data_IF_187083321925
#
_entry.id   IF_187083321925
#
_cell.length_a   1.000
_cell.length_b   1.000
_cell.length_c   1.000
_cell.angle_alpha   90.00
_cell.angle_beta   90.00
_cell.angle_gamma   90.00
#
_symmetry.space_group_name_H-M   'P 1'
#
loop_
_entity.id
_entity.type
_entity.pdbx_description
1 polymer ?
#
# COMPACT_ATOMS: atom_id res chain seq x y z
N UNK A 1 3.03 0.37 -0.93
CA UNK A 1 3.79 0.87 -2.33
C UNK A 1 5.31 0.87 -2.31
N UNK A 2 6.18 1.74 -1.34
CA UNK A 2 7.69 1.80 -1.67
C UNK A 2 8.50 0.17 -1.28
N UNK A 3 7.69 -0.55 -0.90
CA UNK A 3 8.22 -1.78 -0.35
C UNK A 3 8.98 -2.88 -1.53
N UNK A 4 7.79 -2.46 -2.57
CA UNK A 4 8.25 -3.77 -4.11
C UNK A 4 9.41 -2.41 -4.69
N UNK A 5 9.68 -1.33 -4.40
CA UNK A 5 10.02 -0.14 -5.46
C UNK A 5 11.86 -0.53 -5.72
N UNK A 6 12.43 -1.00 -4.41
CA UNK A 6 13.51 -1.93 -4.15
C UNK A 6 13.81 -2.94 -5.06
N UNK A 7 13.04 -3.75 -5.31
CA UNK A 7 12.99 -4.94 -5.71
C UNK A 7 12.04 -6.10 -5.69
N UNK A 8 12.50 -7.00 -6.20
CA UNK A 8 11.89 -8.51 -5.76
C UNK A 8 11.45 -9.28 -4.43
N UNK A 9 10.59 -8.82 -3.98
CA UNK A 9 10.15 -9.38 -2.14
C UNK A 9 9.23 -10.67 -2.23
N UNK A 10 9.79 -11.61 -0.94
CA UNK A 10 8.76 -12.68 -0.75
C UNK A 10 7.52 -12.68 0.28
N UNK A 11 6.77 -12.73 0.02
CA UNK A 11 5.37 -12.78 0.44
C UNK A 11 5.25 -12.60 1.98
N UNK A 12 6.41 -13.72 3.07
CA UNK A 12 6.42 -13.72 4.38
C UNK A 12 7.29 -11.88 4.75
N UNK A 13 7.87 -11.13 3.34
CA UNK A 13 8.81 -9.95 3.72
C UNK A 13 7.69 -8.97 3.48
N UNK A 14 6.67 -8.94 2.77
CA UNK A 14 5.59 -7.91 2.69
C UNK A 14 4.91 -8.21 3.55
N UNK A 15 4.78 -9.03 4.22
CA UNK A 15 3.29 -9.55 5.15
C UNK A 15 4.40 -8.64 6.57
N UNK A 16 5.29 -9.07 6.82
CA UNK A 16 6.60 -8.54 7.69
C UNK A 16 6.29 -7.05 7.97
N UNK A 17 6.69 -6.23 6.47
CA UNK A 17 6.63 -5.08 6.39
C UNK A 17 5.54 -4.02 6.66
N UNK A 18 4.22 -4.72 5.80
CA UNK A 18 3.00 -3.84 6.19
C UNK A 18 2.34 -4.68 7.79
N UNK A 19 2.34 -3.55 8.69
CA UNK A 19 2.02 -4.04 10.17
C UNK A 19 0.95 -3.94 9.74
N UNK A 20 -0.04 -5.25 10.63
CA UNK A 20 -1.44 -5.19 10.37
C UNK A 20 -2.11 -5.66 9.51
N UNK A 21 -1.61 -6.35 8.51
CA UNK A 21 -2.17 -6.29 7.39
C UNK A 21 -2.75 -7.93 8.12
N UNK A 22 -3.86 -8.46 7.54
CA UNK A 22 -4.25 -10.13 7.41
C UNK A 22 -3.53 -10.56 6.18
N UNK A 23 -3.34 -12.08 6.19
CA UNK A 23 -2.79 -12.90 4.99
C UNK A 23 -3.86 -12.94 3.54
N UNK A 24 -5.40 -12.92 4.70
CA UNK A 24 -5.99 -12.66 2.92
C UNK A 24 -6.32 -11.84 2.68
N UNK A 25 -6.09 -10.88 3.27
CA UNK A 25 -6.42 -9.17 2.57
C UNK A 25 -5.10 -8.93 1.60
N UNK A 26 -3.61 -8.81 2.03
CA UNK A 26 -2.49 -9.20 1.37
C UNK A 26 -2.60 -10.08 0.11
N UNK A 27 -2.96 -11.24 0.37
CA UNK A 27 -3.27 -12.73 -0.74
C UNK A 27 -4.17 -11.96 -2.04
N UNK A 28 -5.36 -11.29 -1.56
CA UNK A 28 -6.33 -10.19 -2.56
C UNK A 28 -5.69 -8.89 -2.93
N UNK A 29 -5.25 -8.32 -2.59
CA UNK A 29 -4.56 -7.37 -3.07
C UNK A 29 -3.29 -7.65 -3.95
N UNK A 30 -2.58 -8.68 -3.54
CA UNK A 30 -1.26 -9.13 -4.52
C UNK A 30 -1.89 -10.01 -6.26
N UNK A 31 -3.11 -10.80 -5.76
CA UNK A 31 -3.56 -11.11 -7.08
C UNK A 31 -4.17 -9.84 -7.57
N UNK A 32 -5.08 -9.05 -7.25
CA UNK A 32 -5.49 -7.81 -7.85
C UNK A 32 -4.33 -7.00 -8.73
N UNK A 33 -3.34 -6.95 -8.10
CA UNK A 33 -2.14 -5.85 -8.68
C UNK A 33 -1.69 -7.17 -10.05
N UNK A 34 -1.38 -8.26 -9.56
CA UNK A 34 -1.10 -8.76 -10.57
C UNK A 34 -2.29 -9.09 -11.88
N UNK A 35 -3.26 -8.93 -11.55
CA UNK A 35 -4.47 -8.79 -12.62
C UNK A 35 -4.23 -7.34 -13.30
N UNK A 36 -4.11 -6.36 -12.77
CA UNK A 36 -3.78 -5.26 -13.36
C UNK A 36 -2.59 -5.01 -14.13
N UNK A 37 -1.80 -5.68 -14.13
CA UNK A 37 -0.07 -5.92 -14.49
C UNK A 37 0.31 -5.11 -13.79
N UNK A 38 0.31 -5.07 -12.51
CA UNK A 38 1.26 -3.29 -11.84
C UNK A 38 1.96 -4.40 -11.13
N UNK A 39 2.12 -5.92 -10.77
CA UNK A 39 2.82 -6.71 -10.01
C UNK A 39 3.31 -7.42 -11.09
N UNK A 40 4.41 -8.11 -10.87
CA UNK A 40 4.28 -9.61 -11.85
C UNK A 40 5.22 -10.66 -10.69
N UNK A 41 4.44 -11.80 -10.61
CA UNK A 41 4.47 -13.08 -9.65
C UNK A 41 5.48 -14.25 -10.06
N UNK A 42 6.49 -14.24 -9.60
CA UNK A 42 7.89 -15.22 -10.15
C UNK A 42 7.82 -16.44 -9.27
N UNK A 43 7.60 -17.24 -9.70
CA UNK A 43 8.16 -18.54 -9.17
C UNK A 43 9.86 -19.03 -9.39
N UNK A 44 10.58 -18.98 -8.65
CA UNK A 44 11.93 -19.43 -8.58
C UNK A 44 12.03 -20.94 -8.43
N UNK A 45 12.26 -21.51 -9.21
CA UNK A 45 12.72 -23.71 -8.87
C UNK A 45 14.09 -23.32 -7.69
N UNK A 46 13.82 -23.75 -6.81
CA UNK A 46 14.58 -24.09 -5.33
C UNK A 46 14.04 -25.21 -4.55
N UNK A 47 14.25 -25.48 -3.55
CA UNK A 47 14.51 -26.85 -2.46
C UNK A 47 13.70 -26.11 -1.57
N UNK A 48 12.78 -25.09 -0.70
CA UNK A 48 11.69 -25.39 -1.36
C UNK A 48 11.01 -24.31 -2.24
N UNK A 49 10.86 -24.24 -3.08
CA UNK A 49 10.08 -23.46 -4.36
C UNK A 49 9.79 -21.84 -3.70
N UNK A 50 10.39 -20.88 -4.17
CA UNK A 50 10.44 -19.52 -3.91
C UNK A 50 9.70 -18.64 -4.82
N UNK A 51 8.39 -17.97 -3.96
CA UNK A 51 7.75 -17.12 -5.15
C UNK A 51 8.16 -15.44 -4.22
N UNK A 52 8.37 -14.69 -5.85
CA UNK A 52 8.90 -13.15 -5.68
C UNK A 52 7.22 -12.51 -6.25
N UNK A 53 7.91 -11.45 -5.55
CA UNK A 53 6.34 -10.69 -6.36
C UNK A 53 7.36 -9.36 -6.40
N UNK A 54 7.04 -8.58 -7.44
CA UNK A 54 7.65 -7.35 -8.45
C UNK A 54 6.81 -6.26 -8.76
N UNK A 55 7.13 -5.32 -8.73
CA UNK A 55 6.40 -4.14 -9.52
C UNK A 55 6.58 -4.22 -11.05
N UNK A 56 5.44 -4.19 -11.93
CA UNK A 56 6.21 -4.18 -13.40
C UNK A 56 6.92 -2.61 -13.70
N UNK A 57 6.97 -2.19 -14.67
CA UNK A 57 7.49 -0.89 -15.25
C UNK A 57 6.33 -0.08 -14.88
N UNK A 58 4.82 -0.23 -15.40
CA UNK A 58 3.77 0.47 -15.06
C UNK A 58 3.58 0.40 -13.70
N UNK A 59 3.76 -0.27 -12.50
CA UNK A 59 3.73 -0.56 -10.91
C UNK A 59 4.60 0.60 -11.06
N UNK A 60 5.81 0.50 -11.14
CA UNK A 60 6.64 1.27 -10.25
C UNK A 60 6.69 2.97 -10.73
N UNK A 61 6.08 3.40 -12.18
CA UNK A 61 5.69 4.78 -12.49
C UNK A 61 4.38 5.19 -11.59
N UNK A 62 3.35 4.46 -10.95
CA UNK A 62 2.06 4.36 -10.01
C UNK A 62 2.73 4.68 -8.38
N UNK A 63 3.79 3.76 -8.47
CA UNK A 63 4.35 3.96 -7.05
C UNK A 63 4.83 5.21 -6.48
N UNK A 64 5.59 5.85 -7.76
CA UNK A 64 6.05 7.22 -7.55
C UNK A 64 4.79 8.02 -6.79
N UNK A 65 3.87 8.24 -7.97
CA UNK A 65 2.59 9.00 -8.08
C UNK A 65 2.00 9.22 -6.53
N UNK A 66 1.74 7.95 -6.23
CA UNK A 66 1.29 7.01 -4.94
C UNK A 66 1.91 7.62 -3.65
N UNK A 67 3.30 8.16 -4.13
CA UNK A 67 4.62 8.37 -2.97
C UNK A 67 4.46 9.91 -2.48
N UNK A 68 3.96 10.38 -4.16
CA UNK A 68 4.04 12.36 -3.73
C UNK A 68 2.54 12.56 -3.18
N UNK A 69 1.73 11.78 -3.00
CA UNK A 69 0.03 12.35 -2.82
C UNK A 69 0.07 11.83 -1.34
N UNK A 70 0.93 10.44 -0.65
CA UNK A 70 1.57 10.64 0.80
C UNK A 70 2.07 11.50 1.29
N UNK A 71 3.21 11.71 0.20
CA UNK A 71 4.15 12.98 1.28
C UNK A 71 2.90 14.43 1.23
N UNK A 72 2.31 14.68 0.56
CA UNK A 72 1.51 15.77 0.53
C UNK A 72 0.45 15.57 1.21
N UNK A 73 -0.08 14.36 1.90
CA UNK A 73 -0.72 14.15 2.68
C UNK A 73 -0.01 13.97 4.70
N UNK A 74 1.02 13.88 4.11
CA UNK A 74 1.92 13.66 5.49
C UNK A 74 2.11 15.32 5.75
N UNK A 75 2.37 16.46 4.72
CA UNK A 75 2.53 17.76 4.94
C UNK A 75 1.56 18.55 5.52
N UNK A 76 0.14 18.21 4.80
CA UNK A 76 -0.75 18.70 5.77
C UNK A 76 -1.59 17.76 6.31
N UNK A 77 -0.86 16.84 7.49
CA UNK A 77 -1.65 16.72 8.07
C UNK A 77 -2.13 17.27 9.40
N UNK A 78 -1.82 18.03 9.60
CA UNK A 78 -1.82 19.52 11.00
C UNK A 78 -3.43 19.64 10.18
N UNK A 79 -3.06 20.52 9.33
CA UNK A 79 -4.24 21.15 8.60
C UNK A 79 -5.65 20.12 8.75
N UNK A 80 -5.77 18.63 8.13
CA UNK A 80 -6.25 17.79 7.99
C UNK A 80 -7.13 17.52 8.76
N UNK A 81 -6.28 17.37 10.00
CA UNK A 81 -7.00 17.40 11.78
C UNK A 81 -7.28 18.08 12.17
N UNK A 82 -7.12 19.48 12.26
CA UNK A 82 -7.44 20.44 12.65
C UNK A 82 -8.99 20.74 11.83
N UNK A 83 -9.05 20.51 10.69
CA UNK A 83 -10.28 20.89 9.80
C UNK A 83 -11.41 19.63 10.45
N UNK A 84 -11.18 18.23 10.76
CA UNK A 84 -11.95 17.30 11.31
C UNK A 84 -12.17 17.61 12.63
N UNK A 85 -11.74 18.35 13.57
CA UNK A 85 -11.58 18.68 14.68
C UNK A 85 -12.89 19.70 14.79
N UNK A 86 -12.81 20.67 13.82
CA UNK A 86 -13.94 21.78 13.25
C UNK A 86 -15.02 21.17 13.73
N UNK A 87 -15.16 20.11 12.35
CA UNK A 87 -16.11 19.40 11.84
C UNK A 87 -17.04 19.01 12.77
N UNK A 88 -16.09 18.02 13.70
CA UNK A 88 -16.95 17.01 14.50
C UNK A 88 -17.36 18.12 16.10
N UNK A 89 -16.65 18.92 16.37
CA UNK A 89 -17.31 19.69 17.62
C UNK A 89 -18.08 20.84 16.92
N UNK A 90 -18.77 21.51 15.55
CA UNK A 90 -19.42 21.66 15.26
C UNK A 90 -21.17 20.71 14.82
N UNK A 91 -20.66 19.73 14.47
CA UNK A 91 -21.66 18.40 14.69
C UNK A 91 -22.30 17.95 15.81
N UNK A 92 -21.41 18.23 16.95
CA UNK A 92 -21.74 18.08 17.73
C UNK A 92 -22.79 19.07 18.43
N UNK A 93 -22.70 20.37 18.01
CA UNK A 93 -23.27 21.71 18.20
C UNK A 93 -24.92 21.77 17.64
N UNK A 94 -25.53 20.61 16.51
CA UNK A 94 -26.58 20.88 15.96
C UNK A 94 -27.45 20.45 17.35
N UNK A 95 -28.50 21.02 18.01
CA UNK A 95 -29.66 20.67 18.61
C UNK A 95 -30.50 20.33 17.29
N UNK A 96 -31.36 19.50 17.11
CA UNK A 96 -32.12 18.94 16.67
C UNK A 96 -33.84 19.84 17.49
#
# INVERSE_FOLDING_TARGET
MALLADGPRRYSDLRRAIDGISQRMLTLTLRGLERDGLVTRTVTPSSPPMVHYELTEVGKTLSVEASELLQWSQRHREYIAESRRRYDTNATQEPH
#
